data_IF_042532360189
#
_entry.id   IF_042532360189
#
_cell.length_a   1.000
_cell.length_b   1.000
_cell.length_c   1.000
_cell.angle_alpha   90.00
_cell.angle_beta   90.00
_cell.angle_gamma   90.00
#
_symmetry.space_group_name_H-M   'P 1'
#
loop_
_entity.id
_entity.type
_entity.pdbx_description
1 polymer ?
#
# COMPACT_ATOMS: atom_id res chain seq x y z
N UNK A 1 30.29 0.64 -61.81
CA UNK A 1 31.99 0.81 -62.48
C UNK A 1 32.84 0.62 -61.76
N UNK A 2 33.32 -0.34 -61.73
CA UNK A 2 34.16 -1.22 -61.79
C UNK A 2 34.97 -1.47 -60.04
N UNK A 3 35.25 -2.67 -59.62
CA UNK A 3 36.23 -3.88 -59.45
C UNK A 3 37.39 -3.00 -59.02
N UNK A 4 38.27 -4.22 -57.88
CA UNK A 4 38.83 -5.10 -58.00
C UNK A 4 39.66 -5.33 -56.82
N UNK A 5 39.68 -6.26 -56.40
CA UNK A 5 40.24 -7.40 -56.52
C UNK A 5 42.12 -7.47 -55.79
N UNK A 6 42.42 -7.72 -54.67
CA UNK A 6 43.05 -9.18 -54.72
C UNK A 6 43.33 -9.59 -53.33
N UNK A 7 44.04 -10.85 -52.43
CA UNK A 7 44.44 -11.90 -52.70
C UNK A 7 46.02 -11.34 -52.11
N UNK A 8 46.38 -11.81 -51.34
CA UNK A 8 47.24 -13.54 -51.19
C UNK A 8 47.81 -13.51 -49.92
N UNK A 9 47.95 -14.52 -49.51
CA UNK A 9 48.55 -16.67 -48.93
C UNK A 9 50.08 -15.89 -48.48
N UNK A 10 50.29 -16.50 -47.60
CA UNK A 10 51.58 -17.84 -47.56
C UNK A 10 52.13 -17.89 -45.99
N UNK A 11 51.30 -18.76 -45.05
CA UNK A 11 52.36 -20.15 -45.23
C UNK A 11 53.81 -20.26 -44.42
N UNK A 12 53.72 -20.49 -43.69
CA UNK A 12 54.21 -21.91 -42.82
C UNK A 12 55.41 -21.68 -41.76
N UNK A 13 55.33 -22.48 -40.73
CA UNK A 13 55.77 -23.84 -40.62
C UNK A 13 57.35 -23.67 -39.33
N UNK A 14 57.65 -24.14 -38.45
CA UNK A 14 58.29 -25.23 -37.91
C UNK A 14 58.74 -25.03 -36.68
N UNK A 15 57.70 -26.08 -35.69
CA UNK A 15 58.43 -26.92 -35.17
C UNK A 15 59.84 -26.91 -34.30
N UNK A 16 59.61 -27.19 -33.25
CA UNK A 16 60.87 -27.67 -32.26
C UNK A 16 60.66 -28.21 -30.87
N UNK A 17 60.30 -29.33 -30.44
CA UNK A 17 60.31 -30.51 -29.67
C UNK A 17 61.47 -30.68 -28.72
N UNK A 18 61.78 -30.30 -27.51
CA UNK A 18 63.24 -30.97 -26.81
C UNK A 18 62.37 -31.29 -25.34
N UNK A 19 61.70 -32.38 -25.25
CA UNK A 19 61.76 -33.56 -24.29
C UNK A 19 63.14 -34.03 -23.61
N UNK A 20 63.39 -34.22 -21.74
CA UNK A 20 63.59 -34.63 -21.01
C UNK A 20 63.53 -34.21 -19.91
N UNK A 21 62.89 -35.62 -19.23
CA UNK A 21 62.60 -35.80 -17.82
C UNK A 21 63.76 -35.78 -16.85
N UNK A 22 63.57 -35.65 -15.42
CA UNK A 22 63.70 -36.83 -14.98
C UNK A 22 62.77 -36.37 -13.26
N UNK A 23 62.64 -37.02 -12.44
CA UNK A 23 62.55 -37.88 -11.38
C UNK A 23 62.40 -37.36 -10.18
N UNK A 24 62.10 -37.31 -8.96
CA UNK A 24 61.56 -37.48 -7.40
C UNK A 24 62.16 -36.37 -6.92
N UNK A 25 61.23 -36.15 -5.97
CA UNK A 25 61.01 -37.02 -4.45
C UNK A 25 59.27 -36.50 -3.86
N UNK A 26 58.88 -36.87 -2.66
CA UNK A 26 57.75 -37.22 -2.38
C UNK A 26 57.34 -36.36 -1.29
N UNK A 27 56.82 -35.25 -1.08
CA UNK A 27 56.20 -34.41 0.22
C UNK A 27 54.72 -33.93 -0.03
N UNK A 28 54.03 -34.97 0.94
CA UNK A 28 52.71 -34.51 0.93
C UNK A 28 52.69 -32.76 1.74
N UNK A 29 51.69 -32.94 0.68
CA UNK A 29 51.53 -30.57 0.84
C UNK A 29 49.51 -30.73 0.60
N UNK A 30 49.18 -30.81 1.75
CA UNK A 30 47.36 -30.68 2.11
C UNK A 30 47.15 -29.52 1.00
N UNK A 31 46.17 -30.12 -0.27
CA UNK A 31 45.41 -28.84 -0.71
C UNK A 31 44.28 -28.15 0.05
N UNK A 32 44.56 -26.92 0.94
CA UNK A 32 43.71 -26.40 1.09
C UNK A 32 42.53 -26.13 0.12
N UNK A 33 41.61 -26.25 0.00
CA UNK A 33 40.86 -25.75 -0.72
C UNK A 33 40.41 -24.39 -0.34
N UNK A 34 40.72 -23.40 -1.21
CA UNK A 34 40.66 -21.82 -1.22
C UNK A 34 39.11 -22.12 -2.06
N UNK A 35 37.94 -22.33 -0.89
CA UNK A 35 36.65 -22.10 -1.30
C UNK A 35 36.66 -20.31 -1.55
N UNK A 36 36.47 -19.79 -2.48
CA UNK A 36 35.95 -18.66 -2.75
C UNK A 36 35.08 -18.18 -2.31
N UNK A 37 34.48 -17.49 -1.10
CA UNK A 37 33.54 -17.29 -0.46
C UNK A 37 32.56 -16.55 -2.23
N UNK A 38 31.33 -17.39 -2.49
CA UNK A 38 30.48 -17.04 -3.37
C UNK A 38 30.01 -15.22 -3.35
N UNK A 39 30.44 -14.25 -4.27
CA UNK A 39 30.02 -13.59 -3.97
C UNK A 39 28.17 -13.16 -4.35
N UNK A 40 27.53 -12.71 -3.33
CA UNK A 40 26.44 -12.56 -3.10
C UNK A 40 26.21 -11.27 -4.33
N UNK A 41 26.06 -11.38 -5.12
CA UNK A 41 25.93 -10.13 -6.22
C UNK A 41 24.87 -9.21 -5.53
N UNK A 42 24.93 -8.49 -4.42
CA UNK A 42 24.06 -7.85 -3.62
C UNK A 42 24.42 -6.54 -4.88
N UNK A 43 23.14 -6.43 -5.98
CA UNK A 43 22.94 -5.12 -6.79
C UNK A 43 22.57 -4.01 -6.05
N UNK A 44 23.03 -3.08 -5.18
CA UNK A 44 22.48 -2.06 -4.52
C UNK A 44 21.64 -1.03 -5.65
N UNK A 45 20.56 -0.41 -5.68
CA UNK A 45 19.74 0.58 -5.93
C UNK A 45 19.40 1.44 -4.99
N UNK A 46 19.02 2.65 -5.78
CA UNK A 46 18.41 4.10 -5.09
C UNK A 46 17.27 4.25 -5.12
N UNK A 47 16.28 4.34 -4.39
CA UNK A 47 14.94 4.79 -4.40
C UNK A 47 14.13 5.85 -4.59
N UNK A 48 13.89 7.10 -5.18
CA UNK A 48 13.44 8.42 -5.53
C UNK A 48 11.94 8.57 -4.32
N UNK A 49 12.02 9.28 -3.31
CA UNK A 49 10.72 9.47 -2.14
C UNK A 49 10.76 10.42 -1.76
N UNK A 50 9.38 10.93 -1.19
CA UNK A 50 9.25 12.55 -0.79
C UNK A 50 10.17 12.78 0.12
N UNK A 51 11.01 12.46 0.62
CA UNK A 51 12.24 13.07 1.41
C UNK A 51 13.82 12.99 0.63
N UNK A 52 13.66 13.06 -0.69
CA UNK A 52 14.66 12.97 -1.67
C UNK A 52 15.26 11.73 -2.18
N UNK A 53 16.33 10.87 -2.18
CA UNK A 53 16.66 9.52 -2.70
C UNK A 53 17.30 8.70 -1.43
N UNK A 54 17.25 7.52 -1.43
CA UNK A 54 17.79 6.58 -0.37
C UNK A 54 18.87 5.56 -0.88
N UNK A 55 19.67 4.92 -0.94
CA UNK A 55 20.37 3.71 -1.11
C UNK A 55 20.61 2.56 -0.48
N UNK A 56 19.45 1.46 -0.78
CA UNK A 56 19.43 0.53 -0.65
C UNK A 56 20.36 -0.42 -0.88
N UNK A 57 21.65 -1.18 -0.15
CA UNK A 57 22.51 -1.91 -0.56
C UNK A 57 22.12 -3.10 -0.74
N UNK A 58 21.28 -3.75 -0.83
CA UNK A 58 20.41 -5.39 -1.14
C UNK A 58 19.13 -5.50 -0.96
N UNK A 59 18.66 -6.31 -1.39
CA UNK A 59 16.88 -6.58 -1.27
C UNK A 59 16.60 -6.54 0.19
N UNK A 60 16.27 -5.59 0.74
CA UNK A 60 15.77 -5.62 2.55
C UNK A 60 14.98 -6.98 2.74
N UNK A 61 15.10 -7.26 4.04
CA UNK A 61 14.76 -9.06 4.68
C UNK A 61 14.22 -8.33 6.12
N UNK A 62 14.87 -7.36 6.87
CA UNK A 62 13.77 -6.83 7.81
C UNK A 62 13.51 -5.49 7.82
N UNK A 63 12.32 -5.37 7.36
CA UNK A 63 11.43 -3.98 7.29
C UNK A 63 10.33 -3.89 8.33
N UNK A 64 10.51 -2.75 8.77
CA UNK A 64 9.53 -1.71 9.42
C UNK A 64 8.52 -0.85 8.86
N UNK A 65 7.52 -0.92 9.05
CA UNK A 65 6.53 -0.30 8.37
C UNK A 65 5.75 0.78 9.49
N UNK A 66 5.47 1.60 8.81
CA UNK A 66 5.24 2.93 9.84
C UNK A 66 3.94 3.27 9.34
N UNK A 67 2.71 2.70 8.67
CA UNK A 67 1.18 3.03 7.97
C UNK A 67 0.82 1.99 7.43
N UNK A 68 -0.24 1.64 7.74
CA UNK A 68 -1.06 0.97 7.70
C UNK A 68 -1.39 0.42 6.25
N UNK A 69 -1.38 1.45 5.17
CA UNK A 69 -1.36 1.45 4.06
C UNK A 69 -0.36 0.08 3.62
N UNK A 70 1.21 0.48 4.25
CA UNK A 70 2.16 0.23 4.09
C UNK A 70 2.48 -1.23 4.11
N UNK A 71 1.54 -1.40 5.72
CA UNK A 71 1.79 -3.24 6.17
C UNK A 71 1.10 -3.23 4.99
N UNK A 72 -0.28 -3.14 4.38
CA UNK A 72 -0.91 -3.91 3.28
C UNK A 72 -0.27 -3.99 2.27
N UNK A 73 0.93 -3.36 1.43
CA UNK A 73 1.10 -3.29 0.80
C UNK A 73 2.47 -4.23 1.03
N UNK A 74 2.94 -4.52 1.99
CA UNK A 74 3.93 -5.55 2.23
C UNK A 74 3.32 -7.01 2.16
N UNK A 75 2.33 -7.12 3.16
CA UNK A 75 1.34 -8.61 3.10
C UNK A 75 1.03 -8.80 2.04
N UNK A 76 0.75 -7.78 0.73
CA UNK A 76 0.02 -7.74 -1.08
C UNK A 76 1.50 -8.59 -1.65
N UNK A 77 2.70 -7.98 -1.58
CA UNK A 77 3.97 -8.42 -1.94
C UNK A 77 4.58 -9.94 -1.20
N UNK A 78 3.67 -10.44 -0.30
CA UNK A 78 4.27 -11.49 0.56
C UNK A 78 5.21 -11.45 1.17
N UNK A 79 5.42 -10.20 1.97
CA UNK A 79 6.93 -9.49 2.71
C UNK A 79 5.89 -9.44 4.00
N UNK A 80 6.04 -10.41 5.08
CA UNK A 80 6.00 -9.95 6.61
C UNK A 80 6.96 -9.11 7.15
N UNK A 81 6.59 -7.76 7.84
CA UNK A 81 7.08 -7.25 8.46
C UNK A 81 8.26 -7.67 9.58
N UNK A 82 8.81 -7.15 9.87
CA UNK A 82 9.23 -7.44 11.72
C UNK A 82 8.78 -6.64 12.72
N UNK A 83 8.62 -4.87 12.18
CA UNK A 83 7.55 -4.54 13.16
C UNK A 83 6.69 -3.73 12.70
N UNK A 84 5.48 -3.26 12.54
CA UNK A 84 4.69 -2.23 12.13
C UNK A 84 3.90 -1.20 13.05
N UNK A 85 3.54 -0.02 12.75
CA UNK A 85 2.78 0.42 13.68
C UNK A 85 1.07 -0.08 13.98
N UNK A 86 0.62 -0.12 14.98
CA UNK A 86 -0.74 -0.53 15.34
C UNK A 86 -1.87 0.01 14.06
N UNK A 87 -2.76 -1.32 13.86
CA UNK A 87 -3.89 -0.65 12.82
C UNK A 87 -4.92 0.71 13.93
N UNK A 88 -5.48 1.53 13.37
CA UNK A 88 -6.09 2.37 13.96
C UNK A 88 -7.76 1.46 14.99
N UNK A 89 -7.75 0.75 14.42
CA UNK A 89 -8.72 -0.56 15.33
C UNK A 89 -8.43 -1.69 15.29
N UNK A 90 -8.91 -3.01 16.03
CA UNK A 90 -8.37 -4.19 16.08
C UNK A 90 -7.42 -4.16 17.45
N UNK A 91 -6.78 -5.36 17.74
CA UNK A 91 -5.79 -5.65 18.70
C UNK A 91 -4.90 -6.52 18.34
N UNK A 92 -3.62 -6.40 17.87
CA UNK A 92 -3.43 -4.86 17.07
C UNK A 92 -3.75 -4.23 15.89
N UNK A 93 -4.03 -5.19 15.59
CA UNK A 93 -4.08 -5.46 13.65
C UNK A 93 -5.44 -5.44 13.13
N UNK A 94 -5.86 -4.58 12.39
CA UNK A 94 -7.48 -5.02 11.66
C UNK A 94 -7.69 -6.60 11.41
N UNK A 95 -9.06 -7.04 11.37
CA UNK A 95 -9.34 -8.40 11.37
C UNK A 95 -8.96 -9.26 10.18
N UNK A 96 -8.94 -8.29 8.83
CA UNK A 96 -8.57 -8.89 7.59
C UNK A 96 -6.84 -8.99 7.37
N UNK A 97 -6.07 -8.97 8.27
CA UNK A 97 -4.90 -8.65 7.98
C UNK A 97 -4.09 -9.50 9.09
N UNK A 98 -4.98 -10.03 10.53
CA UNK A 98 -4.45 -10.55 11.84
C UNK A 98 -4.24 -11.69 11.43
N UNK A 99 -4.08 -12.32 10.89
CA UNK A 99 -3.76 -13.92 10.76
C UNK A 99 -2.34 -13.95 9.68
N UNK A 100 -2.11 -12.52 9.12
CA UNK A 100 -0.79 -12.23 8.50
C UNK A 100 0.91 -11.70 9.46
N UNK A 101 -0.16 -11.55 10.25
CA UNK A 101 0.92 -10.39 11.18
C UNK A 101 1.20 -11.20 12.57
N UNK A 102 0.96 -12.55 12.58
CA UNK A 102 1.63 -13.58 13.61
C UNK A 102 2.88 -13.00 13.81
N UNK A 103 3.35 -12.82 15.20
CA UNK A 103 4.72 -12.41 15.52
C UNK A 103 5.40 -11.08 15.05
N UNK A 104 4.83 -10.50 14.66
CA UNK A 104 4.89 -8.73 14.17
C UNK A 104 4.77 -7.90 15.43
N UNK A 105 6.29 -7.48 15.68
CA UNK A 105 6.15 -6.26 17.07
C UNK A 105 5.01 -5.48 16.13
N UNK A 106 4.63 -4.27 17.45
CA UNK A 106 4.39 -3.30 17.49
C UNK A 106 5.14 -2.05 17.77
N UNK A 107 5.33 -0.98 17.00
CA UNK A 107 6.60 0.25 16.65
C UNK A 107 5.74 1.28 16.95
N UNK A 108 4.67 1.50 17.82
CA UNK A 108 3.83 2.50 18.14
C UNK A 108 2.52 2.86 16.73
N UNK A 109 2.20 3.86 16.82
CA UNK A 109 1.39 4.12 16.00
C UNK A 109 1.41 4.94 14.97
N UNK A 110 0.29 5.17 13.65
CA UNK A 110 0.95 6.25 12.60
C UNK A 110 1.78 7.31 12.92
N UNK A 111 0.86 8.18 13.74
CA UNK A 111 0.95 9.42 14.63
C UNK A 111 2.34 9.57 15.51
N UNK A 112 2.50 8.51 16.24
CA UNK A 112 3.53 8.34 17.18
C UNK A 112 3.95 7.13 17.36
N UNK A 113 5.30 6.75 16.35
CA UNK A 113 6.39 5.82 16.14
C UNK A 113 6.96 5.37 17.71
N UNK A 114 7.36 4.60 17.86
CA UNK A 114 8.83 4.05 19.16
C UNK A 114 10.08 4.19 18.15
N UNK A 115 10.66 4.62 18.23
CA UNK A 115 11.96 4.78 18.07
C UNK A 115 13.06 3.49 18.54
N UNK A 116 12.76 3.61 19.70
CA UNK A 116 13.54 2.57 20.66
C UNK A 116 12.76 1.14 20.01
N UNK A 117 11.76 1.09 19.99
CA UNK A 117 11.49 -0.58 19.29
C UNK A 117 11.41 -0.63 18.06
N UNK A 118 11.68 0.36 17.35
CA UNK A 118 12.33 0.14 15.96
C UNK A 118 13.60 0.03 15.85
N UNK A 119 14.85 0.67 16.79
CA UNK A 119 15.81 0.34 16.45
C UNK A 119 16.46 -0.93 17.31
N UNK A 120 15.83 -1.38 18.21
CA UNK A 120 16.00 -2.82 18.92
C UNK A 120 15.67 -3.55 17.23
N UNK A 121 14.79 -3.76 16.85
CA UNK A 121 14.27 -4.67 15.72
C UNK A 121 15.81 -4.91 14.46
N UNK A 122 16.69 -3.67 14.37
CA UNK A 122 17.33 -3.90 13.50
C UNK A 122 17.38 -3.59 12.43
N UNK A 123 16.34 -2.84 11.65
CA UNK A 123 16.27 -2.68 10.36
C UNK A 123 17.05 -2.69 9.34
N UNK A 124 16.90 -3.02 8.03
CA UNK A 124 17.31 -3.14 7.23
C UNK A 124 16.72 -2.08 5.98
N UNK A 125 15.55 -1.96 6.21
CA UNK A 125 14.68 -0.86 5.56
C UNK A 125 13.24 -0.49 6.70
N UNK A 126 12.99 1.18 6.48
CA UNK A 126 11.93 1.90 7.18
C UNK A 126 11.01 2.64 6.26
N UNK A 127 9.84 1.74 6.13
CA UNK A 127 8.53 2.37 5.18
C UNK A 127 8.01 3.67 5.97
N UNK A 128 7.50 4.57 5.41
CA UNK A 128 6.66 5.41 6.01
C UNK A 128 6.42 6.21 5.37
N UNK A 129 5.59 7.31 5.97
CA UNK A 129 4.65 8.50 5.01
C UNK A 129 5.09 9.75 5.52
N UNK A 130 5.38 11.00 4.61
CA UNK A 130 6.01 12.24 5.00
C UNK A 130 4.66 12.98 5.61
N UNK A 131 3.58 13.02 5.45
CA UNK A 131 2.64 13.60 5.86
C UNK A 131 2.40 12.97 8.07
N UNK A 132 2.69 11.83 7.98
CA UNK A 132 2.66 11.41 9.58
C UNK A 132 3.74 11.31 10.47
N UNK A 133 5.05 11.41 9.25
CA UNK A 133 6.67 10.87 10.02
C UNK A 133 7.28 11.93 9.58
N UNK A 134 7.11 12.66 9.17
CA UNK A 134 8.13 13.99 8.68
C UNK A 134 9.57 14.80 9.19
N UNK A 135 8.73 14.91 10.92
CA UNK A 135 9.36 15.32 11.84
C UNK A 135 10.42 14.16 12.40
N UNK A 136 10.07 12.84 12.32
CA UNK A 136 10.91 11.74 12.47
C UNK A 136 11.98 11.26 11.77
N UNK A 137 11.73 11.63 10.44
CA UNK A 137 12.69 10.99 9.00
C UNK A 137 13.80 11.15 9.61
N UNK A 138 14.31 12.09 10.21
CA UNK A 138 16.04 12.17 10.37
C UNK A 138 16.62 11.04 11.21
N UNK A 139 15.61 11.57 12.28
CA UNK A 139 16.27 9.85 13.12
C UNK A 139 15.74 8.92 13.16
N UNK A 140 15.12 8.25 11.88
CA UNK A 140 15.31 6.89 11.30
C UNK A 140 15.63 6.64 10.44
N UNK A 141 16.02 7.68 10.01
CA UNK A 141 17.09 8.00 8.64
C UNK A 141 18.64 7.09 9.82
N UNK A 142 19.31 7.81 10.45
CA UNK A 142 19.85 7.33 11.62
C UNK A 142 19.71 5.68 11.70
N UNK A 143 18.25 5.22 11.80
CA UNK A 143 18.60 3.94 12.16
C UNK A 143 18.20 2.97 11.14
N UNK A 144 18.30 2.91 10.14
CA UNK A 144 17.91 2.54 8.71
C UNK A 144 17.94 3.15 7.18
N UNK A 145 18.00 2.83 6.34
CA UNK A 145 17.39 3.06 5.00
C UNK A 145 15.86 3.30 5.31
N UNK A 146 15.51 4.69 5.05
CA UNK A 146 14.41 5.21 5.13
C UNK A 146 13.75 5.73 3.63
N UNK A 147 12.68 5.28 3.63
CA UNK A 147 11.77 5.60 2.09
C UNK A 147 10.72 6.44 2.37
N UNK A 148 9.79 7.13 2.17
CA UNK A 148 8.71 7.89 2.82
C UNK A 148 7.72 8.12 1.06
N UNK A 149 6.49 7.66 1.41
CA UNK A 149 5.26 8.48 0.22
C UNK A 149 5.24 9.49 0.55
N UNK A 150 4.57 10.51 -0.13
CA UNK A 150 4.44 11.90 -0.13
C UNK A 150 2.94 11.79 0.32
N UNK A 151 2.01 10.97 0.30
CA UNK A 151 0.82 11.04 0.40
C UNK A 151 0.18 9.93 1.24
N UNK A 152 -1.06 10.03 1.68
CA UNK A 152 -1.78 8.91 2.10
C UNK A 152 -3.72 9.16 1.06
N UNK A 153 -4.27 7.98 1.78
CA UNK A 153 -5.79 7.70 0.66
C UNK A 153 -5.57 7.56 -0.54
N UNK A 154 -6.59 8.78 -1.61
CA UNK A 154 -6.55 8.16 -2.95
C UNK A 154 -5.34 7.73 -3.30
N UNK A 155 -4.26 8.13 -3.85
CA UNK A 155 -3.03 7.95 -4.12
C UNK A 155 -2.40 6.54 -3.64
N UNK A 156 -3.11 5.76 -3.12
CA UNK A 156 -2.71 4.77 -2.22
C UNK A 156 -1.67 3.77 -3.45
N UNK A 157 -2.10 3.20 -5.41
CA UNK A 157 -1.04 3.02 -5.78
C UNK A 157 -0.12 3.06 -6.39
N UNK A 158 -0.09 4.59 -6.34
CA UNK A 158 1.47 5.51 -6.10
C UNK A 158 2.60 5.17 -5.22
N UNK A 159 1.78 5.06 -4.08
CA UNK A 159 2.59 4.55 -2.76
C UNK A 159 2.69 3.17 -2.55
N UNK A 160 2.19 2.28 -2.93
CA UNK A 160 1.46 0.79 -3.35
C UNK A 160 2.90 0.38 -4.63
N UNK A 161 3.30 1.17 -5.59
CA UNK A 161 4.44 1.13 -6.40
C UNK A 161 5.74 1.31 -5.71
N UNK A 162 5.60 2.63 -5.19
CA UNK A 162 7.03 3.09 -4.40
C UNK A 162 7.55 2.14 -3.52
N UNK A 163 6.67 1.00 -2.46
CA UNK A 163 6.46 0.21 -1.54
C UNK A 163 7.70 -1.05 -2.14
N UNK A 164 6.61 -1.26 -3.05
CA UNK A 164 7.30 -2.70 -4.43
C UNK A 164 8.78 -2.44 -4.59
N UNK A 165 9.18 -0.82 -5.26
CA UNK A 165 10.35 -0.20 -5.64
C UNK A 165 11.45 -0.52 -4.20
N UNK A 166 10.60 -0.20 -3.36
CA UNK A 166 11.53 0.03 -2.01
C UNK A 166 12.24 -1.49 -1.43
N UNK A 167 11.45 -2.50 -1.80
CA UNK A 167 11.43 -3.75 -1.63
C UNK A 167 11.98 -4.83 -2.12
N UNK A 168 12.51 -4.15 -3.90
CA UNK A 168 13.06 -4.87 -4.81
C UNK A 168 12.11 -5.51 -5.57
N UNK A 169 10.58 -5.74 -5.52
CA UNK A 169 9.73 -6.33 -5.97
C UNK A 169 8.81 -5.75 -6.57
N UNK A 170 9.71 -5.23 -7.70
CA UNK A 170 8.59 -4.37 -8.99
C UNK A 170 7.80 -5.07 -10.07
N UNK A 171 8.01 -6.25 -9.97
CA UNK A 171 7.13 -6.61 -11.14
C UNK A 171 6.42 -7.60 -10.34
N UNK A 172 6.69 -7.81 -9.10
CA UNK A 172 5.19 -8.23 -8.12
C UNK A 172 4.16 -7.08 -7.72
N UNK A 173 4.81 -6.57 -7.36
CA UNK A 173 3.76 -5.22 -7.63
C UNK A 173 2.77 -4.87 -8.72
N UNK A 174 3.44 -4.66 -10.01
CA UNK A 174 3.25 -4.83 -10.94
C UNK A 174 1.58 -5.78 -11.07
N UNK A 175 2.00 -7.06 -10.97
CA UNK A 175 1.05 -8.23 -11.30
C UNK A 175 0.19 -8.86 -9.87
N UNK A 176 0.58 -7.52 -8.78
CA UNK A 176 -0.64 -6.95 -7.77
C UNK A 176 -1.47 -5.86 -7.92
N UNK A 177 -0.88 -5.04 -8.87
CA UNK A 177 -1.84 -4.11 -9.37
C UNK A 177 -2.67 -4.24 -10.59
N UNK A 178 -2.23 -4.99 -11.69
CA UNK A 178 -2.78 -5.52 -12.33
C UNK A 178 -3.84 -6.64 -12.38
N UNK A 179 -3.87 -7.59 -11.86
CA UNK A 179 -4.58 -8.36 -10.30
C UNK A 179 -6.18 -7.35 -9.86
N UNK A 180 -5.76 -6.00 -9.18
CA UNK A 180 -6.61 -5.52 -8.78
C UNK A 180 -7.43 -4.70 -9.55
N UNK A 181 -6.92 -4.36 -10.69
CA UNK A 181 -7.51 -3.89 -12.34
C UNK A 181 -8.44 -4.86 -12.66
N UNK A 182 -7.97 -5.84 -12.66
CA UNK A 182 -8.71 -7.32 -13.59
C UNK A 182 -10.11 -7.11 -12.34
N UNK A 183 -10.07 -7.38 -11.03
CA UNK A 183 -11.09 -7.28 -9.91
C UNK A 183 -12.01 -6.62 -9.96
N UNK A 184 -11.37 -4.90 -10.53
CA UNK A 184 -12.46 -3.90 -10.84
C UNK A 184 -13.28 -3.86 -12.00
N UNK A 185 -12.84 -4.02 -13.05
CA UNK A 185 -13.39 -4.92 -14.32
C UNK A 185 -14.62 -5.86 -14.32
N UNK A 186 -14.15 -6.97 -13.37
CA UNK A 186 -15.30 -7.92 -13.06
C UNK A 186 -15.96 -7.66 -12.31
N UNK A 187 -16.03 -6.75 -10.96
CA UNK A 187 -16.68 -6.13 -10.48
C UNK A 187 -17.64 -5.19 -11.18
N UNK A 188 -17.44 -4.63 -12.03
CA UNK A 188 -18.25 -3.19 -12.76
C UNK A 188 -18.72 -4.10 -13.60
N UNK A 189 -18.51 -5.28 -14.44
CA UNK A 189 -19.77 -6.17 -15.33
C UNK A 189 -20.54 -6.55 -14.38
N UNK A 190 -19.87 -7.22 -13.40
CA UNK A 190 -21.20 -7.82 -12.01
C UNK A 190 -22.32 -6.83 -12.03
N UNK A 191 -21.48 -5.59 -11.54
CA UNK A 191 -23.02 -4.36 -10.92
C UNK A 191 -23.90 -3.92 -12.16
N UNK A 192 -23.54 -4.11 -13.22
CA UNK A 192 -24.25 -3.32 -14.56
C UNK A 192 -24.40 -2.05 -13.78
N UNK A 193 -25.46 -1.91 -14.52
CA UNK A 193 -26.53 -0.33 -14.50
C UNK A 193 -26.75 -0.35 -13.12
N UNK A 194 -26.25 -0.56 -11.95
CA UNK A 194 -26.12 -0.11 -10.94
C UNK A 194 -25.12 1.27 -10.26
N UNK A 195 -23.70 0.54 -11.32
CA UNK A 195 -22.67 1.78 -11.10
C UNK A 195 -23.39 3.04 -11.58
N UNK A 196 -24.33 3.49 -12.75
CA UNK A 196 -24.87 4.57 -12.82
C UNK A 196 -25.61 5.03 -11.60
N UNK A 197 -25.73 4.84 -10.62
CA UNK A 197 -26.56 5.82 -9.31
C UNK A 197 -25.44 6.30 -8.56
N UNK A 198 -26.11 7.52 -8.28
CA UNK A 198 -25.05 8.45 -6.97
C UNK A 198 -24.80 8.00 -5.98
N UNK A 199 -23.65 7.71 -5.49
CA UNK A 199 -22.81 7.84 -4.54
C UNK A 199 -22.73 8.31 -3.51
N UNK A 200 -23.43 8.43 -1.87
CA UNK A 200 -22.52 9.17 -1.34
C UNK A 200 -21.81 8.22 -0.06
N UNK A 201 -20.63 8.85 0.63
CA UNK A 201 -19.50 8.28 1.28
C UNK A 201 -19.87 9.07 2.87
N UNK A 202 -20.43 8.36 3.72
CA UNK A 202 -20.65 8.91 4.71
C UNK A 202 -19.66 8.72 5.90
N UNK A 203 -19.10 8.84 7.24
CA UNK A 203 -18.12 8.96 8.19
C UNK A 203 -19.02 9.69 9.78
N UNK A 204 -19.21 8.82 10.32
CA UNK A 204 -19.73 9.31 12.12
C UNK A 204 -18.06 9.14 12.47
N UNK A 205 -18.26 10.22 13.38
CA UNK A 205 -17.01 10.53 14.41
C UNK A 205 -17.64 11.06 15.94
N UNK A 206 -16.96 10.68 17.20
CA UNK A 206 -17.29 11.44 18.09
C UNK A 206 -18.02 12.84 17.69
N UNK A 207 -19.36 13.07 18.12
CA UNK A 207 -19.92 13.89 17.79
C UNK A 207 -19.90 14.70 16.55
N UNK A 208 -19.84 14.45 15.61
CA UNK A 208 -19.45 15.08 14.30
C UNK A 208 -19.60 13.95 13.08
N UNK A 209 -19.86 14.65 12.06
CA UNK A 209 -19.82 13.47 10.59
C UNK A 209 -19.22 13.90 9.86
N UNK A 210 -18.25 13.36 8.76
CA UNK A 210 -17.84 13.67 7.60
C UNK A 210 -18.40 13.71 5.86
N UNK A 211 -18.60 13.83 4.98
CA UNK A 211 -19.09 13.57 3.72
C UNK A 211 -17.40 13.40 3.19
N UNK A 212 -17.44 12.05 2.81
CA UNK A 212 -16.39 11.77 1.83
C UNK A 212 -16.30 11.86 0.16
N UNK A 213 -15.39 12.22 -0.50
CA UNK A 213 -15.48 12.47 -2.21
C UNK A 213 -14.56 11.62 -2.78
N UNK A 214 -13.85 12.35 -4.32
CA UNK A 214 -13.46 11.68 -5.11
C UNK A 214 -11.99 11.42 -4.74
N UNK A 215 -11.02 12.06 -3.80
CA UNK A 215 -10.00 12.18 -3.57
C UNK A 215 -9.93 11.01 -2.46
N UNK A 216 -10.61 11.04 -1.92
CA UNK A 216 -10.63 9.99 -0.46
C UNK A 216 -10.37 8.41 -0.81
N UNK A 217 -9.60 7.72 -0.06
CA UNK A 217 -9.38 5.59 -0.55
C UNK A 217 -10.86 5.35 -1.20
N UNK A 218 -11.84 5.42 -0.40
CA UNK A 218 -13.35 4.87 -1.06
C UNK A 218 -14.00 5.54 -2.26
N UNK A 219 -13.60 6.83 -2.46
CA UNK A 219 -13.84 7.70 -3.48
C UNK A 219 -13.03 7.34 -4.69
N UNK A 220 -12.25 6.76 -4.85
CA UNK A 220 -11.08 6.41 -5.77
C UNK A 220 -11.61 5.06 -6.13
N UNK A 221 -12.00 4.49 -5.14
CA UNK A 221 -12.19 3.20 -5.60
C UNK A 221 -14.09 2.78 -6.33
N UNK A 222 -14.74 3.96 -5.77
CA UNK A 222 -16.00 3.81 -6.35
C UNK A 222 -16.11 4.81 -7.98
N UNK A 223 -15.13 5.77 -7.85
CA UNK A 223 -14.87 6.27 -9.03
C UNK A 223 -14.43 5.37 -10.31
N UNK A 224 -13.49 4.18 -10.07
CA UNK A 224 -12.85 3.36 -10.68
C UNK A 224 -14.27 2.08 -11.46
N UNK A 225 -14.68 1.73 -10.00
CA UNK A 225 -16.11 1.02 -10.49
C UNK A 225 -17.26 1.70 -11.39
N UNK A 226 -17.10 3.38 -11.89
CA UNK A 226 -17.42 3.67 -12.81
C UNK A 226 -18.95 4.27 -11.71
N UNK A 227 -19.25 4.63 -10.63
CA UNK A 227 -20.36 5.43 -9.88
C UNK A 227 -20.02 6.61 -9.76
N UNK A 228 -21.40 7.62 -10.26
CA UNK A 228 -21.31 8.57 -9.78
C UNK A 228 -21.38 9.32 -8.61
N UNK A 229 -20.78 10.26 -8.39
CA UNK A 229 -20.78 10.68 -7.12
C UNK A 229 -22.31 11.96 -7.22
N UNK A 230 -22.81 12.37 -5.82
CA UNK A 230 -23.44 13.05 -5.75
C UNK A 230 -23.21 14.17 -5.91
N UNK A 231 -24.10 15.13 -7.41
CA UNK A 231 -23.60 16.37 -7.91
C UNK A 231 -23.23 17.74 -6.72
N UNK A 232 -24.69 17.46 -6.16
CA UNK A 232 -25.01 18.32 -4.92
C UNK A 232 -23.66 18.90 -3.61
N UNK A 233 -23.56 17.69 -3.64
CA UNK A 233 -21.95 17.35 -3.13
C UNK A 233 -20.71 18.33 -3.47
N UNK A 234 -20.66 18.76 -4.74
CA UNK A 234 -19.80 19.07 -5.17
C UNK A 234 -19.48 20.55 -4.57
N UNK A 235 -20.31 21.40 -4.07
CA UNK A 235 -20.63 22.45 -3.35
C UNK A 235 -20.04 22.22 -2.33
N UNK A 236 -19.63 21.84 -1.55
CA UNK A 236 -19.24 21.52 0.06
C UNK A 236 -17.49 21.45 -0.20
N UNK A 237 -16.97 21.00 -1.88
CA UNK A 237 -15.70 20.51 -1.60
C UNK A 237 -14.85 21.94 -2.53
N UNK A 238 -13.42 22.21 -2.09
CA UNK A 238 -12.88 22.90 -3.04
C UNK A 238 -11.91 22.52 -3.64
N UNK A 239 -11.22 23.04 -4.55
CA UNK A 239 -10.24 21.77 -6.00
C UNK A 239 -9.02 22.09 -5.07
N UNK A 240 -8.90 22.19 -4.01
CA UNK A 240 -7.32 21.79 -2.99
C UNK A 240 -8.10 20.99 -1.80
N UNK A 241 -9.44 21.06 -1.97
CA UNK A 241 -9.76 19.51 -0.59
C UNK A 241 -10.86 18.53 -1.39
N UNK A 242 -10.69 17.36 -2.07
CA UNK A 242 -11.85 16.49 -2.52
C UNK A 242 -12.03 15.18 -1.59
N UNK A 243 -11.42 15.43 -0.67
CA UNK A 243 -10.94 14.46 -0.01
C UNK A 243 -12.13 14.05 0.92
N UNK A 244 -12.71 15.01 2.20
CA UNK A 244 -13.72 14.89 3.02
C UNK A 244 -13.66 16.38 3.82
N UNK A 245 -15.36 16.57 3.65
CA UNK A 245 -15.55 17.85 4.60
C UNK A 245 -16.80 17.20 5.86
N UNK A 246 -15.84 17.98 6.94
CA UNK A 246 -16.46 17.57 8.47
C UNK A 246 -18.09 18.69 8.23
N UNK A 247 -19.11 17.87 8.80
CA UNK A 247 -20.18 18.16 8.54
C UNK A 247 -21.18 18.30 9.67
N UNK A 248 -22.21 19.56 10.19
CA UNK A 248 -23.31 19.17 11.41
C UNK A 248 -23.93 18.59 10.78
N UNK A 249 -25.16 18.57 12.11
CA UNK A 249 -26.31 17.58 11.50
C UNK A 249 -27.62 18.39 10.86
N UNK A 250 -27.52 19.45 10.52
CA UNK A 250 -28.34 20.49 9.85
C UNK A 250 -27.93 20.10 8.23
N UNK A 251 -26.59 19.38 8.10
CA UNK A 251 -25.88 19.19 6.44
C UNK A 251 -27.00 17.51 5.99
N UNK A 252 -27.13 17.08 7.00
CA UNK A 252 -27.69 15.32 6.94
C UNK A 252 -28.61 15.46 5.44
N UNK A 253 -29.06 16.29 5.52
CA UNK A 253 -30.01 16.45 3.70
C UNK A 253 -28.88 16.13 2.74
N UNK A 254 -27.64 17.32 2.69
CA UNK A 254 -26.87 16.63 2.11
C UNK A 254 -25.79 15.48 1.62
N UNK A 255 -26.71 14.67 2.44
CA UNK A 255 -25.59 12.99 2.99
C UNK A 255 -26.10 12.31 1.69
N UNK A 256 -27.59 12.69 1.09
CA UNK A 256 -28.35 12.00 0.10
C UNK A 256 -27.32 11.45 -0.83
N UNK A 257 -28.51 10.10 -1.71
CA UNK A 257 -27.59 9.57 -3.03
C UNK A 257 -28.57 8.73 -3.65
N UNK A 258 -28.35 8.32 -4.34
CA UNK A 258 -29.17 6.87 -5.00
C UNK A 258 -28.78 5.62 -4.38
N UNK A 259 -27.14 5.44 -3.47
CA UNK A 259 -26.84 4.98 -2.48
C UNK A 259 -26.12 5.77 -1.58
N UNK A 260 -26.53 5.19 -0.29
CA UNK A 260 -25.48 6.06 0.60
C UNK A 260 -24.86 4.78 1.45
N UNK A 261 -23.35 4.67 1.35
CA UNK A 261 -22.68 3.94 2.42
C UNK A 261 -21.90 4.55 3.59
N UNK A 262 -22.30 4.31 4.94
CA UNK A 262 -22.31 5.09 5.71
C UNK A 262 -20.98 3.69 6.92
N UNK A 263 -20.31 4.52 7.54
CA UNK A 263 -19.31 3.98 8.57
C UNK A 263 -19.26 4.61 9.86
N UNK A 264 -18.53 3.93 11.08
CA UNK A 264 -18.08 4.64 12.42
C UNK A 264 -17.04 4.58 12.58
N UNK A 265 -15.90 5.41 13.19
CA UNK A 265 -14.73 5.30 13.51
C UNK A 265 -14.73 5.14 14.94
N UNK A 266 -14.47 3.53 15.40
CA UNK A 266 -13.76 2.89 16.44
C UNK A 266 -12.79 2.60 16.84
N UNK A 267 -11.76 3.73 17.40
CA UNK A 267 -10.76 3.22 17.65
C UNK A 267 -10.62 2.56 18.50
N UNK A 268 -9.73 1.65 19.13
CA UNK A 268 -9.00 0.86 20.28
C UNK A 268 -9.45 1.44 21.48
N UNK A 269 -10.31 1.28 22.35
CA UNK A 269 -11.10 2.09 23.73
C UNK A 269 -11.45 2.89 23.57
N UNK A 270 -12.24 3.44 21.95
CA UNK A 270 -13.26 4.34 22.23
C UNK A 270 -14.18 4.38 21.19
N UNK A 271 -15.36 3.80 21.82
CA UNK A 271 -16.87 3.61 21.00
C UNK A 271 -17.55 5.20 20.94
N UNK A 272 -17.04 6.16 21.06
CA UNK A 272 -17.69 7.15 21.66
C UNK A 272 -18.43 7.51 19.82
N UNK A 273 -17.99 7.32 19.37
CA UNK A 273 -18.56 7.52 17.84
C UNK A 273 -19.96 6.72 17.26
N UNK A 274 -20.18 5.71 18.10
CA UNK A 274 -21.79 4.90 18.18
C UNK A 274 -22.86 5.94 18.52
N UNK A 275 -22.54 6.44 19.95
CA UNK A 275 -23.53 7.43 20.17
C UNK A 275 -23.87 8.27 19.32
N UNK A 276 -23.04 9.10 18.28
CA UNK A 276 -23.21 10.15 17.23
C UNK A 276 -23.86 9.15 16.38
N UNK A 277 -23.55 8.10 15.45
CA UNK A 277 -24.23 6.91 14.22
C UNK A 277 -25.67 7.18 14.99
N UNK A 278 -25.43 6.16 16.38
CA UNK A 278 -27.14 6.08 16.87
C UNK A 278 -27.93 7.50 16.48
N UNK A 279 -27.51 8.31 17.36
CA UNK A 279 -28.25 9.98 17.55
C UNK A 279 -28.62 10.39 15.88
N UNK A 280 -27.50 10.21 15.04
CA UNK A 280 -28.28 10.99 13.96
C UNK A 280 -29.08 9.92 12.98
N UNK A 281 -28.86 8.90 12.93
CA UNK A 281 -29.33 7.59 12.27
C UNK A 281 -30.68 8.05 12.76
N UNK A 282 -31.27 8.03 13.85
CA UNK A 282 -32.63 8.39 14.22
C UNK A 282 -33.19 9.38 14.05
N UNK A 283 -32.32 10.83 13.80
CA UNK A 283 -32.61 11.96 13.72
C UNK A 283 -33.59 11.86 12.44
N UNK A 284 -35.19 13.03 12.44
CA UNK A 284 -35.69 13.17 11.44
C UNK A 284 -35.88 13.21 9.86
N UNK A 285 -34.24 14.08 10.14
CA UNK A 285 -33.56 14.87 8.56
C UNK A 285 -33.15 13.48 8.29
N UNK A 286 -32.21 12.78 8.80
CA UNK A 286 -31.75 11.19 8.21
C UNK A 286 -32.94 10.24 7.66
N UNK A 287 -33.74 9.91 8.32
CA UNK A 287 -35.04 9.77 8.63
C UNK A 287 -35.60 9.49 7.21
N UNK A 288 -35.65 11.25 6.60
CA UNK A 288 -36.30 11.56 5.32
C UNK A 288 -35.23 11.51 4.15
N UNK A 289 -34.08 10.87 4.33
CA UNK A 289 -32.88 10.70 3.06
C UNK A 289 -33.78 9.49 2.04
N UNK A 290 -33.69 9.95 0.86
CA UNK A 290 -34.66 9.03 -0.38
C UNK A 290 -33.56 7.53 -0.37
N UNK A 291 -32.06 7.71 0.08
CA UNK A 291 -31.64 6.69 0.39
C UNK A 291 -32.07 5.61 1.33
N UNK A 292 -32.23 6.32 2.47
CA UNK A 292 -33.03 5.53 3.52
C UNK A 292 -34.34 4.86 3.30
N UNK A 293 -35.32 5.68 2.81
CA UNK A 293 -36.31 5.66 2.64
C UNK A 293 -36.44 4.16 2.06
N UNK A 294 -35.85 4.08 1.20
CA UNK A 294 -35.46 2.86 -0.32
C UNK A 294 -34.86 1.72 -0.18
N UNK A 295 -34.20 1.80 1.75
CA UNK A 295 -33.56 0.52 1.71
C UNK A 295 -32.01 0.81 1.20
N UNK A 296 -31.46 1.70 0.81
CA UNK A 296 -30.28 1.87 0.30
C UNK A 296 -29.30 2.42 0.90
N UNK A 297 -29.21 2.62 2.41
CA UNK A 297 -28.65 3.37 3.19
C UNK A 297 -27.86 2.15 4.04
N UNK A 298 -26.63 1.76 3.59
CA UNK A 298 -25.89 0.73 4.02
C UNK A 298 -24.43 0.96 5.01
N UNK A 299 -24.38 0.22 6.01
CA UNK A 299 -23.33 0.32 6.99
C UNK A 299 -22.02 -0.47 6.49
N UNK A 300 -21.12 0.21 6.52
CA UNK A 300 -20.09 -0.94 5.88
C UNK A 300 -19.12 -0.72 7.05
N UNK A 301 -17.78 -1.29 6.71
CA UNK A 301 -16.59 -1.37 7.61
C UNK A 301 -15.71 -0.17 7.60
N UNK A 302 -14.95 0.36 8.95
CA UNK A 302 -14.32 1.68 8.71
C UNK A 302 -12.88 1.42 8.05
N UNK A 303 -12.20 0.30 8.37
CA UNK A 303 -11.36 -0.57 8.66
C UNK A 303 -11.10 -0.32 6.95
N UNK A 304 -12.16 -1.34 6.42
CA UNK A 304 -11.66 -2.01 5.04
C UNK A 304 -12.08 -0.51 3.56
N UNK A 305 -12.65 0.54 3.98
CA UNK A 305 -13.63 2.17 3.29
C UNK A 305 -12.76 2.81 4.24
N UNK A 306 -11.92 3.01 4.52
CA UNK A 306 -11.54 4.85 4.84
C UNK A 306 -9.93 3.98 5.74
N UNK A 307 -9.71 3.98 6.91
CA UNK A 307 -8.64 3.70 7.32
C UNK A 307 -7.36 2.83 7.55
N UNK A 308 -7.69 1.59 6.77
CA UNK A 308 -6.66 0.48 6.25
C UNK A 308 -6.06 1.55 5.10
N UNK A 309 -6.68 2.00 3.98
CA UNK A 309 -6.00 2.71 3.13
C UNK A 309 -5.10 1.70 2.11
N UNK A 310 -5.36 0.29 2.27
CA UNK A 310 -4.40 -0.41 1.27
C UNK A 310 -4.54 -1.04 0.31
N UNK A 311 -4.05 -2.11 -0.72
CA UNK A 311 -4.21 -3.06 -1.75
C UNK A 311 -5.23 -4.28 -0.71
N UNK A 312 -5.18 -4.68 -0.27
CA UNK A 312 -5.78 -5.79 0.74
C UNK A 312 -7.29 -4.97 0.82
N UNK A 313 -7.31 -4.22 1.73
CA UNK A 313 -8.71 -3.51 2.23
C UNK A 313 -9.50 -2.66 0.93
N UNK A 314 -8.16 -2.57 -0.61
CA UNK A 314 -9.28 -2.41 -1.53
C UNK A 314 -9.96 -3.21 -2.23
N UNK A 315 -9.22 -4.60 -2.25
CA UNK A 315 -9.84 -5.83 -2.54
C UNK A 315 -11.16 -6.34 -1.81
N UNK A 316 -11.06 -6.07 -0.30
CA UNK A 316 -12.40 -6.18 0.48
C UNK A 316 -13.32 -5.18 0.08
N UNK A 317 -13.12 -4.06 0.00
CA UNK A 317 -14.22 -2.99 -0.13
C UNK A 317 -14.57 -4.03 -1.64
N UNK A 318 -14.37 -4.09 -2.72
CA UNK A 318 -14.42 -5.15 -4.13
C UNK A 318 -15.73 -6.25 -3.80
N UNK A 319 -15.00 -6.82 -3.10
CA UNK A 319 -15.79 -7.87 -2.28
C UNK A 319 -17.57 -7.94 -2.01
N UNK A 320 -16.98 -6.65 -0.84
CA UNK A 320 -18.20 -6.53 -0.41
C UNK A 320 -19.31 -5.64 -1.06
N UNK A 321 -18.48 -4.63 -2.29
CA UNK A 321 -19.39 -3.93 -2.62
C UNK A 321 -20.07 -5.14 -3.88
N UNK A 322 -19.91 -5.84 -4.20
CA UNK A 322 -19.94 -7.13 -5.22
C UNK A 322 -21.22 -7.87 -4.40
N UNK A 323 -21.33 -8.33 -2.89
CA UNK A 323 -22.27 -8.83 -2.04
C UNK A 323 -23.31 -8.01 -1.85
N UNK A 324 -23.46 -6.76 -2.27
CA UNK A 324 -24.41 -5.86 -1.19
C UNK A 324 -24.95 -5.19 -2.36
N UNK A 325 -24.57 -5.43 -3.87
CA UNK A 325 -24.89 -4.38 -4.72
C UNK A 325 -24.92 -5.39 -6.09
N UNK A 326 -24.67 -6.67 -6.10
CA UNK A 326 -24.96 -7.71 -7.09
C UNK A 326 -26.02 -7.81 -7.54
N UNK A 327 -27.06 -8.07 -8.68
CA UNK A 327 -28.37 -8.73 -8.61
C UNK A 327 -28.84 -9.76 -8.37
#
# INVERSE_FOLDING_TARGET
MKMSFSKVLGILLLLTVCILAACSDTEENQEASNAEPAEQNSTSYSVQHAMGSTNISSTPEKIVVLTNEGTEALLALGIKPVGAVSSWSGEPWYEHIAAQMDGVEVVGQETAVDLEAIAKLKPDLIIGNKIRQEADYENLSKIAPTVFAETLTGQWKDNFSLYAEAVNAVNKGEEVLENYEAHIQETKESLGDVTNQSVSVVRFLSGTSRIYYTDSFSGVILKELGFNRVEEQADLFTKDNQMAVEVGKELIPQMDGDLLFYFTYLPTGDDSASATEAEWTTDPLWQNLEAVKNGKAISVSDAVWNTAGGILAARKMLEEIQELLAP
#
